data_IF_391299451083
#
_entry.id   IF_391299451083
#
_cell.length_a   1.000
_cell.length_b   1.000
_cell.length_c   1.000
_cell.angle_alpha   90.00
_cell.angle_beta   90.00
_cell.angle_gamma   90.00
#
_symmetry.space_group_name_H-M   'P 1'
#
loop_
_entity.id
_entity.type
_entity.pdbx_description
1 polymer ?
#
# COMPACT_ATOMS: atom_id res chain seq x y z
N UNK A 1 18.77 4.58 -9.55
CA UNK A 1 18.19 3.65 -9.14
C UNK A 1 16.96 3.32 -10.04
N UNK A 2 17.05 2.83 -11.21
CA UNK A 2 15.84 2.55 -12.26
C UNK A 2 14.85 1.70 -12.56
N UNK A 3 14.31 2.08 -11.25
CA UNK A 3 13.11 1.06 -10.62
C UNK A 3 11.93 1.38 -10.66
N UNK A 4 10.54 1.07 -11.19
CA UNK A 4 9.20 1.39 -10.52
C UNK A 4 8.33 0.56 -10.30
N UNK A 5 7.29 0.64 -9.75
CA UNK A 5 6.40 -0.47 -9.71
C UNK A 5 6.22 -1.06 -11.28
N UNK A 6 5.88 -0.82 -11.92
CA UNK A 6 5.55 -1.48 -13.06
C UNK A 6 6.25 -2.46 -13.55
N UNK A 7 7.57 -2.76 -12.73
CA UNK A 7 8.68 -3.94 -12.69
C UNK A 7 8.18 -5.07 -11.74
N UNK A 8 7.39 -4.72 -10.74
CA UNK A 8 7.26 -5.67 -9.67
C UNK A 8 6.08 -6.61 -10.33
N UNK A 9 6.62 -7.72 -10.37
CA UNK A 9 5.76 -8.97 -10.49
C UNK A 9 5.13 -9.44 -9.26
N UNK A 10 3.29 -9.34 -9.52
CA UNK A 10 2.49 -10.17 -8.61
C UNK A 10 3.23 -9.40 -6.90
N UNK A 11 3.15 -8.19 -7.24
CA UNK A 11 2.60 -7.03 -5.93
C UNK A 11 1.51 -7.09 -5.76
N UNK A 12 1.55 -7.06 -4.10
CA UNK A 12 0.21 -7.19 -3.59
C UNK A 12 0.71 -6.99 -2.11
N UNK A 13 -0.50 -6.47 -1.43
CA UNK A 13 -0.97 -6.20 0.12
C UNK A 13 -1.38 -6.97 0.44
N UNK A 14 -1.07 -7.80 2.14
CA UNK A 14 -2.48 -8.20 2.95
C UNK A 14 -2.12 -8.14 3.85
N UNK A 15 -3.40 -8.39 4.85
CA UNK A 15 -3.52 -8.62 6.31
C UNK A 15 -3.42 -9.89 6.88
N UNK A 16 -2.77 -9.82 7.50
CA UNK A 16 -2.53 -10.93 8.26
C UNK A 16 -3.11 -10.81 9.87
N UNK A 17 -3.79 -11.72 10.55
CA UNK A 17 -3.91 -12.19 11.98
C UNK A 17 -2.54 -12.18 12.40
N UNK A 18 -2.06 -11.30 13.58
CA UNK A 18 -0.93 -11.57 14.19
C UNK A 18 -0.46 -12.63 14.89
N UNK A 19 -1.48 -13.45 15.42
CA UNK A 19 -1.18 -14.17 16.32
C UNK A 19 -0.91 -16.13 15.54
N UNK A 20 -2.42 -16.00 14.66
CA UNK A 20 -2.08 -16.82 13.98
C UNK A 20 -1.41 -16.96 12.76
N UNK A 21 -1.16 -15.90 11.41
CA UNK A 21 -0.30 -15.39 10.35
C UNK A 21 -1.54 -16.08 9.04
N UNK A 22 -3.30 -15.83 9.64
CA UNK A 22 -4.18 -16.37 8.86
C UNK A 22 -4.18 -14.59 7.93
N UNK A 23 -4.87 -15.17 6.52
CA UNK A 23 -4.67 -14.18 5.92
C UNK A 23 -6.01 -13.61 6.28
N UNK A 24 -6.59 -12.06 6.30
CA UNK A 24 -7.47 -11.42 6.88
C UNK A 24 -7.98 -11.02 5.02
N UNK A 25 -7.41 -10.08 4.84
CA UNK A 25 -7.95 -10.02 3.39
C UNK A 25 -6.25 -9.78 2.65
N UNK A 26 -6.90 -9.47 1.11
CA UNK A 26 -5.47 -9.40 0.28
C UNK A 26 -5.67 -8.47 -1.14
N UNK A 27 -5.36 -7.45 -1.52
CA UNK A 27 -5.48 -6.76 -2.35
C UNK A 27 -3.93 -6.73 -3.23
N UNK A 28 -4.42 -7.67 -4.93
CA UNK A 28 -3.73 -7.45 -5.75
C UNK A 28 -3.12 -6.20 -6.04
N UNK A 29 -2.37 -5.87 -6.56
CA UNK A 29 -1.68 -4.67 -7.38
C UNK A 29 -1.40 -5.10 -8.61
N UNK A 30 -2.34 -5.30 -9.31
CA UNK A 30 -2.82 -5.79 -10.86
C UNK A 30 -2.46 -4.77 -12.00
N UNK A 31 -2.55 -3.40 -11.60
CA UNK A 31 -2.25 -2.17 -12.71
C UNK A 31 -0.61 -1.91 -12.71
N UNK A 32 -0.81 -1.38 -14.20
CA UNK A 32 0.50 -0.73 -14.74
C UNK A 32 0.94 0.42 -14.11
N UNK A 33 1.72 0.14 -13.05
CA UNK A 33 1.89 1.50 -12.25
C UNK A 33 3.60 2.46 -13.06
N UNK A 34 3.54 2.00 -14.08
CA UNK A 34 4.83 2.34 -15.15
C UNK A 34 5.04 3.93 -14.54
N UNK A 35 6.34 3.82 -14.34
CA UNK A 35 6.91 5.12 -14.15
C UNK A 35 6.96 5.98 -12.43
N UNK A 36 5.75 4.90 -11.97
CA UNK A 36 5.51 5.82 -10.40
C UNK A 36 6.81 4.96 -9.42
N UNK A 37 7.36 5.92 -8.21
CA UNK A 37 8.05 5.21 -7.22
C UNK A 37 7.66 5.40 -6.33
N UNK A 38 6.27 5.72 -5.93
CA UNK A 38 5.92 5.06 -3.99
C UNK A 38 4.43 5.09 -4.00
N UNK A 39 3.77 4.71 -2.73
CA UNK A 39 2.54 4.03 -3.81
C UNK A 39 1.58 3.85 -2.13
N UNK A 40 0.53 4.46 -1.76
CA UNK A 40 -0.57 4.29 -1.30
C UNK A 40 -1.03 3.39 -0.77
N UNK A 41 -1.08 2.11 0.03
CA UNK A 41 -1.67 1.06 -0.47
C UNK A 41 -3.06 0.63 0.06
N UNK A 42 -3.24 1.59 1.42
CA UNK A 42 -4.27 1.55 2.04
C UNK A 42 -4.33 2.28 3.38
N UNK A 43 -5.48 2.48 4.02
CA UNK A 43 -5.37 3.68 5.43
C UNK A 43 -5.93 2.65 6.38
N UNK A 44 -5.57 2.35 7.35
CA UNK A 44 -6.63 1.60 8.62
C UNK A 44 -6.83 2.66 9.56
N UNK A 45 -7.89 2.89 10.30
CA UNK A 45 -8.69 3.72 10.65
C UNK A 45 -9.68 3.43 11.88
N UNK A 46 -9.74 4.21 12.75
CA UNK A 46 -11.03 3.55 13.63
C UNK A 46 -11.88 3.96 13.43
N UNK A 47 -12.83 3.75 13.54
CA UNK A 47 -15.00 4.02 12.93
C UNK A 47 -15.11 3.08 14.16
N UNK A 48 -16.13 3.85 14.75
CA UNK A 48 -16.95 3.45 16.25
C UNK A 48 -15.86 2.16 16.93
N UNK A 49 -14.89 2.54 17.56
CA UNK A 49 -14.38 1.88 18.26
C UNK A 49 -13.39 0.40 17.48
N UNK A 50 -14.08 0.23 16.32
CA UNK A 50 -13.24 -0.55 15.16
C UNK A 50 -12.40 -0.11 14.77
N UNK A 51 -11.14 -0.98 14.58
CA UNK A 51 -10.33 -1.15 13.25
C UNK A 51 -10.79 -1.31 12.02
N UNK A 52 -10.77 -0.45 11.31
CA UNK A 52 -11.20 -0.90 9.58
C UNK A 52 -9.83 -0.22 8.75
N UNK A 53 -9.70 -1.26 7.78
CA UNK A 53 -9.11 -1.28 6.36
C UNK A 53 -9.55 -0.84 5.31
N UNK A 54 -9.12 0.39 4.46
CA UNK A 54 -9.40 0.73 3.37
C UNK A 54 -8.41 0.40 2.24
N UNK A 55 -8.68 -0.25 1.36
CA UNK A 55 -7.52 -0.49 0.49
C UNK A 55 -7.39 1.05 -0.86
N UNK A 56 -6.45 1.43 -1.08
CA UNK A 56 -6.59 2.71 -1.66
C UNK A 56 -5.50 2.30 -2.70
N UNK A 57 -4.23 2.01 -2.91
CA UNK A 57 -3.81 1.88 -3.73
C UNK A 57 -3.14 3.20 -4.92
N UNK A 58 -3.26 4.06 -4.15
CA UNK A 58 -2.71 5.03 -5.03
C UNK A 58 -1.40 5.59 -5.69
N UNK A 59 -0.83 5.73 -6.54
CA UNK A 59 0.36 5.90 -7.25
C UNK A 59 1.33 6.83 -6.83
N UNK A 60 2.49 7.08 -6.67
CA UNK A 60 3.02 8.38 -6.37
C UNK A 60 4.19 8.65 -6.94
N UNK A 61 5.02 10.26 -7.63
CA UNK A 61 5.96 9.54 -7.44
C UNK A 61 7.30 10.78 -6.38
N UNK A 62 6.73 10.27 -5.85
CA UNK A 62 7.39 10.91 -4.47
C UNK A 62 8.55 10.16 -4.24
N UNK A 63 10.18 10.70 -4.33
CA UNK A 63 11.07 10.19 -4.27
C UNK A 63 11.64 8.96 -2.89
N UNK A 64 11.30 9.26 -2.08
CA UNK A 64 11.26 8.90 -1.10
C UNK A 64 10.46 8.48 0.16
N UNK A 65 10.06 7.50 1.43
CA UNK A 65 9.35 7.62 2.07
C UNK A 65 9.05 8.59 2.64
N UNK A 66 9.89 9.45 2.93
CA UNK A 66 10.15 10.65 3.97
C UNK A 66 9.48 11.81 3.06
N UNK A 67 9.30 11.88 1.68
CA UNK A 67 8.72 12.92 1.10
C UNK A 67 7.11 12.38 1.17
N UNK A 68 6.70 11.17 1.29
CA UNK A 68 5.37 10.82 0.91
C UNK A 68 4.89 10.93 2.65
N UNK A 69 5.08 10.79 3.65
CA UNK A 69 5.08 10.94 4.97
C UNK A 69 4.98 12.41 5.15
N UNK A 70 5.65 13.22 4.71
CA UNK A 70 5.31 14.99 5.06
C UNK A 70 3.82 15.30 4.18
N UNK A 71 3.14 14.55 3.45
CA UNK A 71 1.87 14.84 2.98
C UNK A 71 0.90 14.56 4.03
N UNK A 72 1.09 13.93 5.11
CA UNK A 72 0.34 13.33 6.19
C UNK A 72 0.30 14.11 7.58
N UNK A 73 1.51 14.97 7.48
CA UNK A 73 1.95 16.07 8.81
C UNK A 73 1.08 16.92 8.87
#
# INVERSE_FOLDING_TARGET
RHQHFGMIENAFIRICDSETGKELCRYNLSENYDAMTAMIFGEIYRYNGTWKFNAIGQPTNDNDISSLARRYQ
#
